data_IF_968890820938
#
_entry.id   IF_968890820938
#
_cell.length_a   1.000
_cell.length_b   1.000
_cell.length_c   1.000
_cell.angle_alpha   90.00
_cell.angle_beta   90.00
_cell.angle_gamma   90.00
#
_symmetry.space_group_name_H-M   'P 1'
#
loop_
_entity.id
_entity.type
_entity.pdbx_description
1 polymer ?
#
# COMPACT_ATOMS: atom_id res chain seq x y z
N UNK A 1 11.86 0.58 -6.10
CA UNK A 1 10.32 -0.05 -6.63
C UNK A 1 9.83 -1.15 -6.24
N UNK A 2 9.21 -1.46 -5.20
CA UNK A 2 8.53 -2.88 -4.81
C UNK A 2 7.96 -3.14 -5.38
N UNK A 3 7.09 -4.53 -5.56
CA UNK A 3 5.96 -4.93 -6.77
C UNK A 3 5.18 -5.43 -6.19
N UNK A 4 4.81 -4.64 -4.70
CA UNK A 4 3.51 -4.72 -4.16
C UNK A 4 2.09 -4.12 -5.43
N UNK A 5 0.77 -4.65 -5.81
CA UNK A 5 -0.08 -3.98 -5.96
C UNK A 5 -0.87 -2.98 -4.88
N UNK A 6 -0.98 -1.86 -5.92
CA UNK A 6 -1.76 -0.17 -4.91
C UNK A 6 -2.86 -0.14 -5.70
N UNK A 7 -4.04 0.06 -4.81
CA UNK A 7 -4.79 0.31 -5.36
C UNK A 7 -5.27 1.85 -4.47
N UNK A 8 -5.38 2.91 -5.58
CA UNK A 8 -5.35 4.39 -5.60
C UNK A 8 -6.77 4.32 -6.19
N UNK A 9 -7.55 4.89 -4.83
CA UNK A 9 -8.81 5.36 -4.95
C UNK A 9 -9.73 7.14 -4.29
N UNK A 10 -10.53 7.55 -5.50
CA UNK A 10 -10.97 8.68 -4.62
C UNK A 10 -12.12 8.65 -3.55
N UNK A 11 -12.12 9.04 -2.51
CA UNK A 11 -13.23 8.96 -1.70
C UNK A 11 -13.74 10.48 -1.66
N UNK A 12 -15.34 10.43 -1.98
CA UNK A 12 -16.27 11.70 -2.03
C UNK A 12 -16.08 11.79 -0.27
N UNK A 13 -16.28 11.53 0.42
CA UNK A 13 -16.24 11.70 1.96
C UNK A 13 -15.02 12.21 2.39
N UNK A 14 -13.74 11.78 1.99
CA UNK A 14 -12.45 12.22 2.54
C UNK A 14 -12.25 13.29 1.93
N UNK A 15 -12.30 13.51 0.26
CA UNK A 15 -11.83 14.51 -0.59
C UNK A 15 -10.47 14.44 -0.67
N UNK A 16 -9.98 12.92 -0.59
CA UNK A 16 -9.00 12.54 -1.17
C UNK A 16 -8.47 11.13 -1.57
N UNK A 17 -7.30 10.84 -2.62
CA UNK A 17 -6.69 9.91 -2.66
C UNK A 17 -6.56 8.62 -2.04
N UNK A 18 -7.26 7.77 -1.51
CA UNK A 18 -6.73 6.69 -0.23
C UNK A 18 -6.14 5.37 -1.08
N UNK A 19 -5.14 5.00 -0.62
CA UNK A 19 -4.31 3.92 -0.85
C UNK A 19 -4.49 3.14 0.16
N UNK A 20 -4.59 1.72 -0.86
CA UNK A 20 -4.64 0.23 -0.27
C UNK A 20 -3.92 -1.01 -0.54
N UNK A 21 -3.09 -1.72 -0.11
CA UNK A 21 -1.54 -2.15 -0.43
C UNK A 21 -2.63 -3.87 0.38
N UNK A 22 -3.73 -4.39 -1.18
CA UNK A 22 -3.97 -5.56 -0.41
C UNK A 22 -3.35 -6.71 -0.09
N UNK A 23 -1.84 -7.02 0.03
CA UNK A 23 -1.16 -7.66 0.18
C UNK A 23 -0.97 -7.79 1.62
N UNK A 24 -1.19 -6.31 1.95
CA UNK A 24 -0.71 -6.33 3.64
C UNK A 24 -2.55 -6.42 4.28
N UNK A 25 -3.09 -6.66 3.84
CA UNK A 25 -4.84 -6.34 4.35
C UNK A 25 -4.62 -7.12 5.73
N UNK A 26 -4.19 -8.35 6.06
CA UNK A 26 -4.39 -9.14 7.33
C UNK A 26 -3.24 -8.89 8.19
N UNK A 27 -2.75 -7.71 7.76
CA UNK A 27 -1.18 -7.12 8.73
C UNK A 27 -1.58 -5.70 9.56
N UNK A 28 -1.67 -4.72 8.61
CA UNK A 28 -2.33 -3.17 8.79
C UNK A 28 -4.03 -2.78 8.35
N UNK A 29 -4.43 -2.34 8.98
CA UNK A 29 -5.53 -1.43 8.62
C UNK A 29 -5.64 -0.63 7.65
N UNK A 30 -6.66 -0.46 6.87
CA UNK A 30 -6.62 0.20 5.56
C UNK A 30 -7.55 0.95 5.62
N UNK A 31 -7.63 2.24 5.06
CA UNK A 31 -6.75 2.82 3.87
C UNK A 31 -5.25 2.75 4.55
N UNK A 32 -3.92 2.72 4.01
CA UNK A 32 -2.48 2.61 4.58
C UNK A 32 -2.36 3.95 4.63
N UNK A 33 -2.75 4.72 3.62
CA UNK A 33 -2.32 6.41 3.58
C UNK A 33 -3.15 7.16 2.22
N UNK A 34 -2.90 8.34 2.67
CA UNK A 34 -3.63 9.15 1.61
C UNK A 34 -2.98 10.16 0.64
N UNK A 35 -3.66 10.64 -0.64
CA UNK A 35 -2.92 12.09 -1.27
C UNK A 35 -3.93 12.78 -1.31
N UNK A 36 -3.99 14.41 -1.62
CA UNK A 36 -4.52 14.93 -2.53
C UNK A 36 -4.85 14.86 -4.03
N UNK A 37 -3.59 14.73 -4.07
CA UNK A 37 -3.22 14.06 -5.75
C UNK A 37 -2.79 12.43 -6.14
N UNK A 38 -3.47 12.08 -7.15
CA UNK A 38 -3.02 10.54 -7.59
C UNK A 38 -1.67 10.04 -7.63
N UNK A 39 -0.58 11.29 -7.91
CA UNK A 39 0.87 11.12 -7.53
C UNK A 39 0.98 11.27 -6.19
N UNK A 40 0.55 12.29 -5.42
CA UNK A 40 0.86 12.53 -4.00
C UNK A 40 0.52 10.90 -3.39
N UNK A 41 -0.75 10.46 -3.89
CA UNK A 41 -0.77 8.70 -3.41
C UNK A 41 -0.23 7.96 -3.48
N UNK A 42 0.30 8.14 -4.77
CA UNK A 42 1.48 6.68 -5.24
C UNK A 42 2.68 6.98 -4.36
N UNK A 43 3.00 8.21 -3.89
CA UNK A 43 4.53 8.62 -3.61
C UNK A 43 4.26 7.84 -1.93
N UNK A 44 3.42 8.61 -2.00
CA UNK A 44 3.05 8.21 0.13
C UNK A 44 2.51 6.64 -0.04
N UNK A 45 1.98 6.02 -0.84
CA UNK A 45 2.32 4.49 -1.14
C UNK A 45 3.16 3.73 -1.19
N UNK A 46 4.25 4.24 -1.83
CA UNK A 46 5.50 4.01 -2.14
C UNK A 46 6.34 3.93 -0.67
N UNK A 47 6.43 5.48 -0.18
CA UNK A 47 6.86 4.92 0.92
C UNK A 47 6.31 4.28 2.56
N UNK A 48 4.98 4.02 2.34
CA UNK A 48 4.36 3.30 3.32
C UNK A 48 4.77 1.93 3.05
N UNK A 49 5.19 1.38 1.79
CA UNK A 49 5.54 -0.18 1.69
C UNK A 49 6.76 -0.23 2.16
N UNK A 50 7.70 0.52 1.86
CA UNK A 50 9.29 0.58 2.37
C UNK A 50 9.20 0.56 4.08
N UNK A 51 8.68 1.21 4.64
CA UNK A 51 8.58 1.52 5.91
C UNK A 51 7.87 0.03 6.64
N UNK A 52 7.03 -0.79 6.15
CA UNK A 52 6.37 -1.65 6.62
C UNK A 52 7.43 -2.60 6.33
N UNK A 53 7.77 -3.32 5.23
CA UNK A 53 8.97 -4.32 4.88
C UNK A 53 10.25 -4.16 5.89
N UNK A 54 10.27 -2.60 6.18
CA UNK A 54 11.58 -2.20 7.16
C UNK A 54 11.22 -2.74 8.22
N UNK A 55 10.19 -2.33 8.84
CA UNK A 55 9.82 -2.67 10.03
C UNK A 55 9.81 -4.44 10.19
N UNK A 56 9.03 -5.15 9.31
CA UNK A 56 8.42 -6.40 9.37
C UNK A 56 10.10 -7.42 9.20
N UNK A 57 10.95 -6.94 8.19
CA UNK A 57 12.21 -7.33 8.15
C UNK A 57 13.13 -7.69 9.77
N UNK A 58 13.43 -6.13 10.40
CA UNK A 58 13.64 -5.92 11.75
C UNK A 58 13.31 -7.03 12.79
N UNK A 59 11.65 -6.94 13.07
CA UNK A 59 10.91 -7.93 13.97
C UNK A 59 11.10 -9.13 13.56
N UNK A 60 11.34 -9.56 12.54
CA UNK A 60 11.34 -11.05 12.00
C UNK A 60 10.06 -11.54 11.63
N UNK A 61 8.95 -10.41 10.96
CA UNK A 61 7.86 -11.10 10.79
C UNK A 61 7.66 -11.33 9.31
N UNK A 62 6.55 -11.74 9.27
CA UNK A 62 6.39 -12.90 7.97
C UNK A 62 6.01 -11.62 6.71
N UNK A 63 6.90 -11.66 5.82
CA UNK A 63 6.39 -10.44 4.92
C UNK A 63 6.09 -10.91 3.79
N UNK A 64 4.67 -10.08 3.53
CA UNK A 64 3.66 -10.70 2.34
C UNK A 64 4.32 -11.11 0.87
N UNK A 65 4.18 -11.93 0.34
CA UNK A 65 4.09 -11.96 -0.97
C UNK A 65 3.85 -11.12 -2.11
N UNK A 66 4.01 -10.25 -3.18
CA UNK A 66 3.76 -9.49 -3.98
C UNK A 66 2.89 -10.11 -4.87
N UNK A 67 1.41 -9.76 -5.40
CA UNK A 67 0.43 -10.38 -6.24
C UNK A 67 1.00 -9.98 -7.32
N UNK A 68 1.05 -10.93 -8.37
CA UNK A 68 1.32 -10.71 -10.10
C UNK A 68 -0.10 -11.12 -10.64
N UNK A 69 0.19 -9.89 -11.62
CA UNK A 69 -0.92 -10.20 -12.85
C UNK A 69 -0.99 -11.80 -13.34
N UNK A 70 -1.73 -12.47 -12.85
CA UNK A 70 -1.89 -13.90 -13.42
C UNK A 70 -3.04 -13.69 -14.86
N UNK A 71 -2.05 -14.27 -16.30
CA UNK A 71 -3.39 -13.57 -17.24
C UNK A 71 -3.61 -15.22 -17.66
N UNK A 72 -4.66 -15.35 -17.95
CA UNK A 72 -5.15 -16.87 -18.17
C UNK A 72 -4.84 -17.11 -19.65
#
# INVERSE_FOLDING_TARGET
MSRYSMIIQWSDEDQLFLVTIPEFSDLVVMPCTHGETREEALHNGEEVIEMYLEAWNVEGEPIPEPRTLQVA
#
